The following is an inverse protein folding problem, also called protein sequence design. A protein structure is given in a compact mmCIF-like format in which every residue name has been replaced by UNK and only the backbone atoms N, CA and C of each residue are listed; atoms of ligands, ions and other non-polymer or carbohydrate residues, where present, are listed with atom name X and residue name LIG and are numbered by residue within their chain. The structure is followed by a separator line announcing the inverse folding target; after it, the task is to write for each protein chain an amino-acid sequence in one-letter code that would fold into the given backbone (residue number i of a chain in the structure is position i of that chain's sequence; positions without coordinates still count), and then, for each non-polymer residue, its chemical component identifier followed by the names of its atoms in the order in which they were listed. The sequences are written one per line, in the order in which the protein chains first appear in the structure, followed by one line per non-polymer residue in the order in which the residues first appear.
data_IF_855449211698
#
_entry.id   IF_855449211698
#
_cell.length_a   1.000
_cell.length_b   1.000
_cell.length_c   1.000
_cell.angle_alpha   90.00
_cell.angle_beta   90.00
_cell.angle_gamma   90.00
#
_symmetry.space_group_name_H-M   'P 1'
#
loop_
_entity.id
_entity.type
_entity.pdbx_description
1 polymer ?
#
# COMPACT_ATOMS: atom_id res chain seq x y z
N UNK A 1 -17.15 -1.81 -16.85
CA UNK A 1 -16.10 -1.97 -17.00
C UNK A 1 -15.26 -0.94 -17.49
N UNK A 2 -14.24 -0.85 -17.08
CA UNK A 2 -13.39 0.22 -17.06
C UNK A 2 -12.49 1.04 -16.46
N UNK A 3 -11.64 -0.21 -16.46
CA UNK A 3 -10.31 -0.12 -15.78
C UNK A 3 -9.15 0.81 -16.15
N UNK A 4 -9.26 1.87 -15.33
CA UNK A 4 -8.10 3.20 -15.34
C UNK A 4 -6.63 2.45 -15.03
N UNK A 5 -6.16 2.11 -15.91
CA UNK A 5 -4.88 1.57 -15.42
C UNK A 5 -4.01 2.75 -15.39
N UNK A 6 -3.84 3.08 -14.40
CA UNK A 6 -2.84 3.99 -13.98
C UNK A 6 -2.26 3.62 -14.28
N UNK A 7 -1.43 4.45 -15.26
CA UNK A 7 -0.11 4.64 -16.17
C UNK A 7 0.99 5.28 -15.17
N UNK A 8 1.84 4.34 -15.05
CA UNK A 8 2.98 4.71 -14.29
C UNK A 8 3.42 6.02 -14.65
N UNK A 9 3.51 6.98 -13.87
CA UNK A 9 3.86 8.33 -14.32
C UNK A 9 5.19 8.32 -13.97
N UNK A 10 5.97 9.64 -14.13
CA UNK A 10 7.76 9.53 -13.96
C UNK A 10 7.86 9.60 -12.80
N UNK A 11 8.27 8.54 -12.18
CA UNK A 11 8.74 8.38 -10.61
C UNK A 11 8.05 7.40 -9.79
N UNK A 12 7.23 6.75 -10.90
CA UNK A 12 6.06 5.36 -10.19
C UNK A 12 7.41 4.51 -9.39
N UNK A 13 7.55 4.07 -8.48
CA UNK A 13 8.26 3.27 -8.01
C UNK A 13 7.44 1.96 -8.22
N UNK A 14 8.49 1.00 -8.87
CA UNK A 14 8.11 0.26 -9.45
C UNK A 14 8.26 -1.36 -8.36
N UNK A 15 7.25 -1.86 -7.93
CA UNK A 15 7.16 -3.01 -7.11
C UNK A 15 6.74 -2.03 -5.65
N UNK A 16 6.63 -1.07 -5.11
CA UNK A 16 5.99 -0.48 -3.83
C UNK A 16 4.36 -0.30 -3.84
N UNK A 17 4.19 -0.74 -2.87
CA UNK A 17 2.65 -0.14 -2.29
C UNK A 17 2.57 1.13 -2.87
N UNK A 18 1.48 0.85 -3.83
CA UNK A 18 0.96 2.65 -4.07
C UNK A 18 0.45 3.35 -2.29
N UNK A 19 0.89 3.81 -1.60
CA UNK A 19 -0.16 4.36 -0.48
C UNK A 19 -0.30 5.97 -0.73
N UNK A 20 -1.64 6.03 -1.05
CA UNK A 20 -2.01 7.06 -0.84
C UNK A 20 -2.14 7.83 -0.03
N UNK A 21 -1.14 8.11 0.67
CA UNK A 21 -1.12 9.12 1.94
C UNK A 21 -1.95 9.89 1.67
N UNK A 22 -2.65 10.57 3.11
CA UNK A 22 -4.15 11.47 2.92
C UNK A 22 -3.89 12.64 2.21
N UNK A 23 -2.47 13.02 1.95
CA UNK A 23 -1.68 14.34 1.39
C UNK A 23 -1.91 14.50 0.08
N UNK A 24 -1.83 13.14 -0.36
CA UNK A 24 -1.85 13.31 -2.21
C UNK A 24 -3.00 12.84 -2.89
N UNK A 25 -4.07 12.79 -1.80
CA UNK A 25 -5.94 12.62 -2.57
C UNK A 25 -6.32 14.39 -2.68
N UNK A 26 -6.52 14.29 -4.11
CA UNK A 26 -7.47 15.63 -4.57
C UNK A 26 -8.95 15.68 -4.22
N UNK A 27 -9.27 16.93 -4.29
CA UNK A 27 -10.26 17.28 -3.30
C UNK A 27 -11.60 16.43 -3.88
N UNK A 28 -12.07 15.90 -2.75
CA UNK A 28 -13.32 14.98 -3.59
C UNK A 28 -12.72 13.55 -4.00
N UNK A 29 -11.70 13.55 -3.63
CA UNK A 29 -11.04 11.90 -4.06
C UNK A 29 -11.02 11.08 -2.79
N UNK A 30 -12.02 9.82 -2.58
CA UNK A 30 -12.20 9.04 -1.69
C UNK A 30 -10.50 8.44 -1.52
N UNK A 31 -10.29 7.93 -0.24
CA UNK A 31 -8.84 7.30 0.04
C UNK A 31 -9.45 5.92 -0.63
N UNK A 32 -8.24 5.40 -1.05
CA UNK A 32 -8.53 3.95 -1.46
C UNK A 32 -8.87 2.69 -0.33
N UNK A 33 -9.94 2.05 -0.85
CA UNK A 33 -10.12 0.69 -0.02
C UNK A 33 -9.48 0.63 1.19
N UNK A 34 -8.98 0.57 1.83
CA UNK A 34 -8.34 0.08 2.99
C UNK A 34 -8.49 -1.39 2.59
N UNK A 35 -8.11 -2.68 2.61
CA UNK A 35 -8.31 -3.73 2.55
C UNK A 35 -9.38 -4.38 3.24
N UNK A 36 -10.82 -4.57 3.28
CA UNK A 36 -11.88 -4.66 3.83
C UNK A 36 -11.44 -6.44 4.92
N UNK A 37 -11.08 -6.04 6.25
CA UNK A 37 -10.49 -7.20 6.90
C UNK A 37 -9.92 -6.81 8.07
N UNK A 38 -9.93 -7.93 9.17
CA UNK A 38 -9.11 -7.06 10.25
C UNK A 38 -7.34 -7.39 9.63
N UNK A 39 -6.75 -6.22 9.45
CA UNK A 39 -4.85 -6.62 9.61
C UNK A 39 -4.10 -7.56 10.95
N UNK A 40 -3.48 -8.38 10.54
CA UNK A 40 -2.93 -9.13 11.81
C UNK A 40 -0.82 -8.34 11.50
N UNK A 41 -0.66 -7.87 12.68
CA UNK A 41 0.70 -7.68 12.65
C UNK A 41 1.40 -8.67 12.77
N UNK A 42 2.37 -9.10 11.85
CA UNK A 42 3.65 -10.09 11.97
C UNK A 42 4.94 -9.53 11.98
N UNK A 43 5.66 -10.02 12.82
CA UNK A 43 7.01 -9.69 13.12
C UNK A 43 8.05 -10.77 12.33
N UNK A 44 9.08 -10.42 11.67
CA UNK A 44 9.57 -11.26 10.75
C UNK A 44 11.00 -10.98 11.45
N UNK A 45 11.65 -11.98 11.63
CA UNK A 45 13.35 -12.26 11.77
C UNK A 45 14.10 -11.97 10.27
N UNK A 46 14.71 -11.00 9.92
CA UNK A 46 15.95 -11.56 8.48
C UNK A 46 17.03 -12.20 9.18
N UNK A 47 17.54 -12.81 7.77
CA UNK A 47 18.92 -13.05 7.74
C UNK A 47 19.69 -12.05 8.54
N UNK A 48 19.75 -11.05 8.66
CA UNK A 48 20.58 -9.87 8.86
C UNK A 48 20.66 -9.49 10.16
N UNK A 49 19.79 -9.92 10.75
CA UNK A 49 19.79 -9.88 12.19
C UNK A 49 18.72 -8.26 12.60
N UNK A 50 18.12 -8.01 11.59
CA UNK A 50 17.22 -7.17 11.38
C UNK A 50 15.73 -7.58 11.68
N UNK A 51 14.55 -6.65 12.23
CA UNK A 51 13.59 -6.99 12.25
C UNK A 51 12.65 -6.36 11.77
N UNK A 52 11.57 -6.83 10.70
CA UNK A 52 10.55 -5.85 10.38
C UNK A 52 8.99 -6.62 11.02
N UNK A 53 7.95 -5.23 10.75
CA UNK A 53 6.62 -5.77 10.81
C UNK A 53 5.87 -5.57 9.18
N UNK A 54 5.10 -6.58 9.27
CA UNK A 54 3.96 -6.42 8.25
C UNK A 54 2.43 -6.31 8.96
N UNK A 55 1.82 -5.69 8.18
CA UNK A 55 0.30 -6.02 8.45
C UNK A 55 -0.24 -6.85 7.49
N UNK A 56 -1.04 -7.98 7.52
CA UNK A 56 -1.30 -8.60 6.53
C UNK A 56 -2.69 -9.09 7.40
N UNK A 57 -4.10 -9.28 5.61
CA UNK A 57 -4.74 -9.60 5.99
C UNK A 57 -5.53 -10.89 6.62
N UNK A 58 -6.66 -11.23 7.17
CA UNK A 58 -6.79 -12.23 7.98
C UNK A 58 -7.73 -13.28 6.90
#
# INVERSE_FOLDING_TARGET
MGETEQRPTAGSRLGAQENAGISTLEHGQKLPATPPGKLISIKIQMLDDTQEVFDVPV
#
